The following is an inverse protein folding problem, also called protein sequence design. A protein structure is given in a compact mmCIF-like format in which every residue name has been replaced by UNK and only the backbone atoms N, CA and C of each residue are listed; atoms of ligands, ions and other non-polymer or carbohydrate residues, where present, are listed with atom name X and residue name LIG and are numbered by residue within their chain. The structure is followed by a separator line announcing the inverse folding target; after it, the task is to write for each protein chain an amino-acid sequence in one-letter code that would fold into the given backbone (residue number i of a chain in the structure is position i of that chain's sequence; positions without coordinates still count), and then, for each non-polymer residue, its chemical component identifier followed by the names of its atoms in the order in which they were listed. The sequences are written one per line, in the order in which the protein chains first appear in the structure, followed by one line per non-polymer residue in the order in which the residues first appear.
data_IF_676193799457
#
_entry.id   IF_676193799457
#
_cell.length_a   1.000
_cell.length_b   1.000
_cell.length_c   1.000
_cell.angle_alpha   90.00
_cell.angle_beta   90.00
_cell.angle_gamma   90.00
#
_symmetry.space_group_name_H-M   'P 1'
#
loop_
_entity.id
_entity.type
_entity.pdbx_description
1 polymer ?
#
# COMPACT_ATOMS: atom_id res chain seq x y z
N UNK A 1 -17.82 18.60 23.46
CA UNK A 1 -17.24 17.66 22.63
C UNK A 1 -15.70 17.88 22.21
N UNK A 2 -14.87 17.37 22.80
CA UNK A 2 -13.63 17.52 21.88
C UNK A 2 -13.72 16.81 20.69
N UNK A 3 -13.26 17.27 19.56
CA UNK A 3 -13.69 16.86 18.04
C UNK A 3 -12.23 16.70 17.94
N UNK A 4 -12.17 15.29 18.11
CA UNK A 4 -10.96 14.50 17.86
C UNK A 4 -9.97 14.38 16.36
N UNK A 5 -8.94 15.49 16.51
CA UNK A 5 -8.15 15.78 15.22
C UNK A 5 -7.83 14.05 14.34
N UNK A 6 -8.10 14.70 12.79
CA UNK A 6 -7.64 13.53 12.29
C UNK A 6 -6.52 12.88 12.19
N UNK A 7 -5.79 11.66 11.72
CA UNK A 7 -4.47 11.36 11.32
C UNK A 7 -3.77 11.96 10.43
N UNK A 8 -2.63 11.91 10.02
CA UNK A 8 -1.59 12.69 9.45
C UNK A 8 -1.81 11.25 8.50
N UNK A 9 -1.61 11.79 6.85
CA UNK A 9 -1.38 11.01 6.25
C UNK A 9 -0.16 9.45 6.58
N UNK A 10 -0.19 9.08 5.54
CA UNK A 10 1.28 7.77 6.02
C UNK A 10 2.18 7.99 4.95
N UNK A 11 3.56 7.62 5.12
CA UNK A 11 4.46 7.42 4.20
C UNK A 11 4.73 6.15 3.50
N UNK A 12 4.16 6.00 1.85
CA UNK A 12 4.69 4.59 1.29
C UNK A 12 5.87 4.49 0.90
N UNK A 13 6.98 3.13 0.86
CA UNK A 13 8.02 3.22 0.21
C UNK A 13 7.68 1.84 -0.72
N UNK A 14 8.18 1.55 -1.62
CA UNK A 14 8.15 0.23 -2.32
C UNK A 14 9.50 -0.35 -3.13
N UNK A 15 9.43 -1.83 -2.18
CA UNK A 15 10.89 -2.63 -2.98
C UNK A 15 10.06 -3.47 -3.93
N UNK A 16 10.98 -3.66 -4.82
CA UNK A 16 10.54 -4.35 -6.14
C UNK A 16 12.13 -5.18 -5.42
N UNK A 17 11.30 -6.41 -5.17
CA UNK A 17 12.68 -7.94 -5.49
C UNK A 17 12.57 -9.02 -6.68
N UNK A 18 13.45 -8.04 -7.81
CA UNK A 18 13.57 -8.78 -8.53
C UNK A 18 14.13 -10.31 -8.85
N UNK A 19 13.69 -11.20 -9.15
CA UNK A 19 13.84 -12.62 -9.15
C UNK A 19 14.35 -12.65 -10.47
N UNK A 20 15.59 -12.55 -10.76
CA UNK A 20 16.25 -12.96 -12.01
C UNK A 20 16.53 -14.45 -12.34
N UNK A 21 15.15 -15.06 -12.64
CA UNK A 21 15.55 -16.00 -13.64
C UNK A 21 16.48 -15.99 -14.58
N UNK A 22 17.92 -16.30 -14.26
CA UNK A 22 19.08 -16.63 -14.87
C UNK A 22 18.68 -17.51 -16.51
N UNK A 23 18.62 -17.01 -17.35
CA UNK A 23 19.00 -17.60 -18.61
C UNK A 23 18.93 -19.47 -18.88
N UNK A 24 17.82 -19.75 -19.89
CA UNK A 24 18.15 -20.64 -20.64
C UNK A 24 17.21 -20.76 -21.88
N UNK A 25 18.63 -19.95 -23.32
CA UNK A 25 18.21 -20.04 -24.45
C UNK A 25 17.49 -20.95 -25.74
N UNK A 26 16.28 -20.82 -25.93
CA UNK A 26 15.45 -22.07 -27.34
C UNK A 26 14.61 -21.16 -27.71
N UNK A 27 14.69 -20.93 -28.63
CA UNK A 27 13.31 -20.04 -29.46
C UNK A 27 11.85 -20.89 -29.44
N UNK A 28 11.38 -19.78 -30.50
CA UNK A 28 9.88 -19.60 -30.64
C UNK A 28 8.86 -20.09 -30.30
N UNK A 29 7.89 -18.95 -30.12
CA UNK A 29 6.44 -19.30 -30.18
C UNK A 29 6.50 -18.06 -28.86
N UNK A 30 5.41 -16.89 -29.71
CA UNK A 30 4.93 -15.73 -28.60
C UNK A 30 3.69 -16.58 -27.80
N UNK A 31 4.60 -16.54 -26.31
CA UNK A 31 3.39 -16.71 -25.01
C UNK A 31 3.94 -15.55 -24.21
N UNK A 32 2.78 -14.86 -24.34
CA UNK A 32 2.70 -13.80 -23.66
C UNK A 32 2.19 -14.81 -22.42
N UNK A 33 3.67 -15.17 -21.44
CA UNK A 33 3.29 -15.99 -20.13
C UNK A 33 2.59 -14.81 -19.14
N UNK A 34 1.64 -14.71 -18.53
CA UNK A 34 0.97 -14.28 -17.89
C UNK A 34 1.30 -14.55 -16.38
N UNK A 35 2.94 -14.48 -16.04
CA UNK A 35 3.64 -14.46 -15.24
C UNK A 35 3.36 -13.21 -14.13
N UNK A 36 2.26 -13.28 -13.19
CA UNK A 36 2.46 -12.19 -12.23
C UNK A 36 3.69 -11.69 -11.66
N UNK A 37 3.91 -10.79 -11.40
CA UNK A 37 4.71 -10.49 -10.23
C UNK A 37 4.22 -10.18 -8.95
N UNK A 38 5.29 -9.98 -8.02
CA UNK A 38 4.88 -9.43 -6.55
C UNK A 38 5.47 -8.22 -6.69
N UNK A 39 5.10 -7.26 -5.98
CA UNK A 39 5.24 -5.59 -5.55
C UNK A 39 5.19 -5.64 -3.88
N UNK A 40 6.29 -5.52 -3.23
CA UNK A 40 6.56 -5.66 -1.83
C UNK A 40 6.06 -3.81 -1.65
N UNK A 41 5.27 -3.66 -0.96
CA UNK A 41 4.37 -1.78 -0.57
C UNK A 41 5.12 -2.17 1.18
N UNK A 42 5.81 -1.44 2.11
CA UNK A 42 6.21 -0.80 3.00
C UNK A 42 5.62 0.54 3.20
N UNK A 43 5.40 1.33 4.46
CA UNK A 43 4.87 2.15 5.18
C UNK A 43 5.45 2.24 6.71
N UNK A 44 5.69 3.49 6.85
CA UNK A 44 5.37 4.23 8.21
C UNK A 44 4.36 4.46 9.21
N UNK A 45 4.07 4.27 9.60
CA UNK A 45 2.89 4.30 10.96
C UNK A 45 2.78 6.10 11.45
N UNK A 46 1.44 6.77 11.59
CA UNK A 46 1.53 8.33 11.44
C UNK A 46 1.54 7.89 12.89
N UNK A 47 3.02 9.09 13.81
CA UNK A 47 3.12 9.38 14.98
C UNK A 47 2.09 10.20 15.75
N UNK A 48 1.76 11.06 14.66
CA UNK A 48 0.53 12.32 15.14
C UNK A 48 -0.28 12.74 14.33
N UNK A 49 -1.15 13.29 15.05
CA UNK A 49 -2.97 14.49 14.11
C UNK A 49 -2.12 15.24 13.43
N UNK A 50 -3.01 15.65 12.50
CA UNK A 50 -3.13 16.67 11.77
C UNK A 50 -2.77 18.35 12.46
N UNK A 51 -3.07 18.19 14.07
CA UNK A 51 -2.82 19.09 14.67
C UNK A 51 -1.61 19.04 15.72
N UNK A 52 -0.72 18.08 14.92
CA UNK A 52 0.19 17.72 15.75
C UNK A 52 0.56 16.81 17.48
N UNK A 53 -1.15 16.54 17.66
CA UNK A 53 -1.17 16.33 18.67
C UNK A 53 -0.30 14.44 18.52
N UNK A 54 0.10 14.11 19.31
CA UNK A 54 0.77 12.75 19.54
C UNK A 54 -0.21 11.97 19.40
N UNK A 55 0.10 10.66 18.13
CA UNK A 55 -0.96 9.47 18.05
C UNK A 55 -0.72 8.64 19.00
N UNK A 56 -0.98 7.85 20.04
CA UNK A 56 -0.56 7.02 21.58
C UNK A 56 -0.74 5.85 20.37
N UNK A 57 -0.11 4.91 21.33
CA UNK A 57 0.31 3.26 20.98
C UNK A 57 -0.93 2.79 21.23
N UNK A 58 -1.56 2.06 20.20
CA UNK A 58 -2.80 1.30 20.14
C UNK A 58 -4.03 1.99 19.43
N UNK A 59 -3.48 3.42 19.15
CA UNK A 59 -4.85 4.07 18.51
C UNK A 59 -4.88 3.88 17.45
N UNK A 60 -3.76 3.08 16.71
CA UNK A 60 -4.18 2.08 14.92
C UNK A 60 -5.11 1.31 15.34
N UNK A 61 -5.97 1.10 14.10
CA UNK A 61 -6.50 -0.34 14.34
C UNK A 61 -6.08 -1.11 13.29
N UNK A 62 -5.69 -0.37 12.31
CA UNK A 62 -5.23 -0.96 10.57
C UNK A 62 -4.96 -0.62 9.73
N UNK A 63 -5.17 -0.65 8.86
CA UNK A 63 -4.69 -0.23 7.01
C UNK A 63 -5.39 -0.72 6.19
N UNK A 64 -5.63 0.41 5.51
CA UNK A 64 -6.43 0.20 4.11
C UNK A 64 -5.21 0.20 2.55
N UNK A 65 -5.15 -0.45 2.12
CA UNK A 65 -4.09 -0.79 0.52
C UNK A 65 -4.98 -0.57 -0.49
N UNK A 66 -5.04 0.69 -1.70
CA UNK A 66 -5.75 1.19 -2.48
C UNK A 66 -4.99 0.59 -3.47
N UNK A 67 -4.96 0.08 -4.60
CA UNK A 67 -4.65 -0.35 -5.79
C UNK A 67 -5.41 -0.22 -7.12
N UNK A 68 -5.03 0.62 -8.44
CA UNK A 68 -5.80 0.85 -9.45
C UNK A 68 -4.64 1.11 -10.58
N UNK A 69 -5.40 1.18 -11.86
CA UNK A 69 -4.40 1.43 -13.24
C UNK A 69 -4.16 2.95 -13.55
N UNK A 70 -5.11 3.97 -12.15
CA UNK A 70 -4.69 5.16 -12.42
C UNK A 70 -4.86 5.63 -10.90
N UNK A 71 -3.60 6.75 -10.61
CA UNK A 71 -3.90 7.24 -9.53
C UNK A 71 -4.94 7.92 -8.79
N UNK A 72 -6.34 8.74 -9.99
CA UNK A 72 -7.21 9.37 -9.39
C UNK A 72 -8.36 7.74 -9.21
N UNK A 73 -8.39 6.84 -10.02
CA UNK A 73 -8.91 5.53 -9.83
C UNK A 73 -8.62 4.03 -9.37
N UNK A 74 -7.69 4.29 -8.04
CA UNK A 74 -7.81 3.30 -7.02
C UNK A 74 -9.36 2.85 -6.00
N UNK A 75 -9.32 1.34 -6.25
CA UNK A 75 -10.23 0.56 -5.01
C UNK A 75 -9.13 0.28 -3.89
N UNK A 76 -10.03 0.34 -2.80
CA UNK A 76 -9.77 -0.67 -1.95
C UNK A 76 -9.08 -2.09 -2.25
N UNK A 77 -8.37 -2.75 -2.57
CA UNK A 77 -8.04 -4.17 -2.36
C UNK A 77 -7.71 -4.66 -1.22
N UNK A 78 -7.31 -4.60 0.09
CA UNK A 78 -6.98 -5.50 1.36
C UNK A 78 -7.50 -4.03 2.10
N UNK A 79 -7.73 -5.08 3.41
CA UNK A 79 -8.26 -4.23 4.85
C UNK A 79 -7.19 -4.86 5.79
N UNK A 80 -5.92 -4.25 5.77
CA UNK A 80 -5.59 -4.63 6.87
C UNK A 80 -5.70 -4.35 8.54
N UNK A 81 -7.08 -5.65 9.44
CA UNK A 81 -7.04 -4.96 10.40
C UNK A 81 -6.21 -5.63 11.61
N UNK A 82 -4.81 -5.29 11.25
CA UNK A 82 -3.62 -5.22 11.92
C UNK A 82 -2.76 -4.15 12.37
N UNK A 83 -2.72 -3.13 13.50
CA UNK A 83 -1.84 -2.10 13.81
C UNK A 83 -0.24 -2.33 13.64
N UNK A 84 -0.22 -3.58 13.20
CA UNK A 84 1.82 -3.99 13.47
C UNK A 84 1.82 -4.18 12.10
N UNK A 85 1.00 -4.18 11.00
CA UNK A 85 1.16 -4.56 9.84
C UNK A 85 1.72 -3.07 9.31
N UNK A 86 3.11 -3.34 8.91
CA UNK A 86 3.92 -2.18 7.94
C UNK A 86 4.05 -2.73 6.55
N UNK A 87 3.72 -3.49 6.56
CA UNK A 87 4.25 -4.18 4.72
C UNK A 87 2.97 -4.99 4.26
N UNK A 88 2.88 -5.12 3.02
CA UNK A 88 1.93 -5.87 2.05
C UNK A 88 2.79 -5.97 0.73
N UNK A 89 2.63 -7.53 0.43
CA UNK A 89 2.93 -8.43 -0.70
C UNK A 89 1.88 -8.18 -1.69
N UNK A 90 1.79 -7.50 -3.09
CA UNK A 90 0.58 -7.51 -3.92
C UNK A 90 0.97 -8.42 -4.89
N UNK A 91 0.30 -9.28 -5.21
CA UNK A 91 0.06 -10.01 -6.44
C UNK A 91 -0.35 -9.96 -7.69
N UNK A 92 0.52 -8.89 -8.44
CA UNK A 92 0.34 -7.81 -9.60
C UNK A 92 -0.10 -9.26 -10.90
N UNK A 93 -1.41 -9.10 -11.14
CA UNK A 93 -1.97 -9.66 -12.34
C UNK A 93 -0.53 -8.91 -13.45
N UNK A 94 -0.03 -9.61 -14.70
CA UNK A 94 0.72 -9.61 -15.42
C UNK A 94 0.01 -7.71 -16.56
N UNK A 95 -0.37 -6.69 -15.73
CA UNK A 95 -0.58 -5.50 -16.00
C UNK A 95 0.77 -5.30 -16.17
N UNK A 96 0.63 -3.16 -17.35
CA UNK A 96 2.02 -2.81 -17.62
C UNK A 96 1.66 -1.63 -16.27
N UNK A 97 0.85 -1.28 -15.46
CA UNK A 97 1.12 -0.05 -14.61
C UNK A 97 0.10 -0.49 -13.24
N UNK A 98 0.69 -0.39 -12.16
CA UNK A 98 -0.37 -0.11 -11.08
C UNK A 98 -0.04 1.13 -10.10
N UNK A 99 -1.03 1.63 -9.26
CA UNK A 99 -1.09 3.07 -8.63
C UNK A 99 -0.65 2.11 -7.17
N UNK A 100 -0.57 2.40 -6.34
CA UNK A 100 -0.78 2.16 -4.62
C UNK A 100 -1.09 3.34 -3.79
N UNK A 101 -2.11 3.51 -3.33
CA UNK A 101 -2.41 4.51 -1.79
C UNK A 101 -2.12 3.85 -0.62
N UNK A 102 -1.91 4.08 0.56
CA UNK A 102 -2.38 3.38 1.62
C UNK A 102 -3.06 4.13 2.88
N UNK A 103 -3.92 4.14 3.57
CA UNK A 103 -4.39 4.94 4.71
C UNK A 103 -4.82 4.13 5.64
N UNK A 104 -3.90 4.79 7.45
CA UNK A 104 -4.51 4.33 8.27
C UNK A 104 -5.43 4.41 9.02
N UNK A 105 -6.49 3.82 9.74
CA UNK A 105 -7.46 3.51 10.43
C UNK A 105 -7.24 3.82 11.99
N UNK A 106 -8.32 4.40 12.51
CA UNK A 106 -7.80 4.85 14.11
C UNK A 106 -9.22 3.92 14.84
N UNK A 107 -8.99 3.47 16.22
CA UNK A 107 -9.82 2.51 16.79
C UNK A 107 -11.35 2.64 16.67
N UNK A 108 -11.90 3.97 16.26
CA UNK A 108 -12.77 4.76 15.94
C UNK A 108 -13.43 4.89 14.29
N UNK A 109 -12.46 3.97 13.65
CA UNK A 109 -12.79 3.67 12.16
C UNK A 109 -12.73 5.27 11.43
N UNK A 110 -12.13 5.85 11.77
CA UNK A 110 -11.67 7.45 11.30
C UNK A 110 -10.27 7.06 10.41
N UNK A 111 -10.13 7.22 8.99
CA UNK A 111 -9.33 7.08 8.26
C UNK A 111 -8.45 8.24 8.26
N UNK A 112 -6.83 8.12 8.13
CA UNK A 112 -6.38 9.57 7.03
C UNK A 112 -6.58 9.61 5.99
N UNK A 113 -5.60 10.76 5.84
CA UNK A 113 -5.90 11.33 4.27
C UNK A 113 -4.86 9.70 3.35
N UNK A 114 -4.94 9.65 2.28
CA UNK A 114 -4.38 8.60 1.48
C UNK A 114 -2.68 9.25 1.53
N UNK A 115 -1.84 7.99 1.63
CA UNK A 115 0.04 8.24 1.29
C UNK A 115 0.05 9.23 -0.20
N UNK A 116 1.31 9.08 0.40
CA UNK A 116 1.84 9.62 -1.13
C UNK A 116 1.79 8.30 -2.11
N UNK A 117 1.27 8.36 -3.53
CA UNK A 117 0.70 7.55 -4.63
C UNK A 117 2.33 7.17 -5.11
N UNK A 118 2.41 5.79 -4.67
CA UNK A 118 3.31 5.08 -5.52
C UNK A 118 2.90 4.48 -7.23
N UNK A 119 4.09 4.23 -8.00
CA UNK A 119 3.25 4.28 -9.42
C UNK A 119 4.54 2.78 -9.33
N UNK A 120 4.00 1.82 -10.17
CA UNK A 120 4.82 0.47 -10.69
C UNK A 120 4.56 0.21 -12.01
#
# INVERSE_FOLDING_TARGET
MMKTSPMKPITITVLILLVFSGCGGGGGGGSSDGTGYTIQLEWIPPVTRMDGVYLAPGSIAGYRVYVGPDPDDMNLTVDLADSTMTEYAYSAPAAEQYYFGVTAYDTSGRESGMSNIVYK
#
